data_IF_813019157051
#
_entry.id   IF_813019157051
#
_cell.length_a   1.000
_cell.length_b   1.000
_cell.length_c   1.000
_cell.angle_alpha   90.00
_cell.angle_beta   90.00
_cell.angle_gamma   90.00
#
_symmetry.space_group_name_H-M   'P 1'
#
loop_
_entity.id
_entity.type
_entity.pdbx_description
1 polymer ?
#
# COMPACT_ATOMS: atom_id res chain seq x y z
N UNK A 1 -3.68 0.01 16.08
CA UNK A 1 -4.36 -0.11 14.77
C UNK A 1 -3.63 -0.98 13.78
N UNK A 2 -3.69 -2.16 13.29
CA UNK A 2 -2.25 -2.75 12.73
C UNK A 2 -1.93 -1.94 11.73
N UNK A 3 -0.81 -1.46 11.26
CA UNK A 3 0.07 -0.80 11.05
C UNK A 3 0.43 -2.05 10.08
N UNK A 4 0.41 -1.96 8.62
CA UNK A 4 0.59 -3.14 7.64
C UNK A 4 2.28 -3.26 7.80
N UNK A 5 3.19 -4.15 8.57
CA UNK A 5 4.41 -4.31 8.95
C UNK A 5 5.20 -4.58 8.15
N UNK A 6 6.46 -4.13 8.01
CA UNK A 6 7.43 -4.67 7.03
C UNK A 6 7.06 -6.08 6.94
N UNK A 7 7.47 -7.03 8.36
CA UNK A 7 7.30 -8.63 8.29
C UNK A 7 6.13 -9.12 7.99
N UNK A 8 4.65 -8.71 7.66
CA UNK A 8 3.73 -8.60 7.24
C UNK A 8 3.93 -9.02 5.55
N UNK A 9 4.75 -7.84 4.74
CA UNK A 9 4.93 -7.30 3.32
C UNK A 9 5.40 -8.62 3.06
N UNK A 10 6.73 -9.33 3.97
CA UNK A 10 7.83 -10.01 3.85
C UNK A 10 7.10 -11.34 3.49
N UNK A 11 5.96 -11.99 4.03
CA UNK A 11 5.04 -13.28 3.97
C UNK A 11 4.34 -12.99 3.10
N UNK A 12 4.05 -11.96 2.15
CA UNK A 12 3.08 -12.00 1.14
C UNK A 12 3.84 -11.99 -0.47
N UNK A 13 3.15 -13.27 -1.27
CA UNK A 13 3.52 -13.58 -2.60
C UNK A 13 3.13 -11.87 -3.52
N UNK A 14 3.77 -12.12 -4.53
CA UNK A 14 3.50 -11.14 -5.74
C UNK A 14 1.70 -10.31 -5.62
N UNK A 15 1.21 -11.21 -5.73
CA UNK A 15 -0.19 -11.62 -6.42
C UNK A 15 -1.28 -10.95 -5.40
N UNK A 16 -0.58 -11.42 -4.08
CA UNK A 16 -1.12 -11.03 -2.66
C UNK A 16 -1.11 -9.53 -2.50
N UNK A 17 0.12 -9.07 -2.95
CA UNK A 17 1.15 -7.49 -2.32
C UNK A 17 0.23 -6.73 -3.68
N UNK A 18 0.14 -6.81 -4.84
CA UNK A 18 -0.76 -5.91 -5.79
C UNK A 18 -2.03 -6.15 -5.18
N UNK A 19 -2.87 -7.04 -4.99
CA UNK A 19 -4.01 -7.35 -4.21
C UNK A 19 -4.33 -6.20 -3.29
N UNK A 20 -3.85 -6.64 -2.22
CA UNK A 20 -3.37 -5.32 -0.73
C UNK A 20 -3.27 -4.39 -1.53
N UNK A 21 -1.99 -3.78 -2.59
CA UNK A 21 -2.22 -2.51 -2.82
C UNK A 21 -3.67 -1.88 -3.50
N UNK A 22 -4.20 -2.67 -4.04
CA UNK A 22 -5.28 -2.22 -4.72
C UNK A 22 -5.90 -2.02 -4.13
N UNK A 23 -6.49 -2.76 -2.75
CA UNK A 23 -7.59 -2.54 -1.91
C UNK A 23 -7.54 -1.52 -0.87
N UNK A 24 -6.04 -1.29 -0.50
CA UNK A 24 -5.31 0.28 0.29
C UNK A 24 -5.74 1.65 -0.74
N UNK A 25 -5.72 1.52 -2.31
CA UNK A 25 -5.65 2.61 -3.22
C UNK A 25 -7.17 2.92 -2.93
N UNK A 26 -8.20 2.07 -3.00
CA UNK A 26 -9.55 1.85 -3.30
C UNK A 26 -9.94 2.22 -2.01
N UNK A 27 -9.72 2.12 -1.10
CA UNK A 27 -9.77 2.93 0.45
C UNK A 27 -9.35 4.10 0.65
N UNK A 28 -7.97 4.55 0.11
CA UNK A 28 -7.42 5.79 -0.05
C UNK A 28 -8.81 6.84 -0.63
N UNK A 29 -8.96 6.52 -1.74
CA UNK A 29 -10.16 6.85 -2.97
C UNK A 29 -11.71 7.37 -2.16
N UNK A 30 -11.73 5.96 -1.58
CA UNK A 30 -13.35 6.32 -0.42
C UNK A 30 -12.97 7.18 0.76
N UNK A 31 -11.94 6.84 1.22
CA UNK A 31 -11.30 7.76 2.52
C UNK A 31 -11.38 9.36 2.02
N UNK A 32 -11.05 9.83 1.20
CA UNK A 32 -10.52 11.22 0.26
C UNK A 32 -11.85 12.16 -0.25
N UNK A 33 -13.16 10.66 -0.53
CA UNK A 33 -14.73 11.23 -1.11
C UNK A 33 -15.20 11.39 -0.13
N UNK A 34 -15.03 11.20 1.56
CA UNK A 34 -15.82 10.86 2.37
C UNK A 34 -15.18 11.71 3.38
N UNK A 35 -14.46 12.41 3.70
CA UNK A 35 -13.32 13.41 4.08
C UNK A 35 -12.83 14.38 3.11
N UNK A 36 -12.70 16.08 2.74
CA UNK A 36 -11.72 16.39 2.08
C UNK A 36 -10.52 17.10 2.87
N UNK A 37 -10.31 16.60 3.98
CA UNK A 37 -9.33 16.81 5.27
C UNK A 37 -8.57 15.48 5.25
N UNK A 38 -7.10 15.72 4.98
CA UNK A 38 -5.96 14.36 5.69
C UNK A 38 -6.36 14.33 7.20
N UNK A 39 -7.27 13.28 7.28
CA UNK A 39 -7.32 12.85 8.64
C UNK A 39 -6.06 11.21 9.16
N UNK A 40 -5.98 10.93 10.18
CA UNK A 40 -5.19 10.23 10.69
C UNK A 40 -5.21 8.59 10.28
N UNK A 41 -6.30 8.43 9.26
CA UNK A 41 -6.22 6.80 9.04
C UNK A 41 -6.12 7.27 7.30
N UNK A 42 -6.56 8.40 6.60
CA UNK A 42 -5.83 8.56 5.01
C UNK A 42 -4.16 8.53 5.41
N UNK A 43 -3.53 8.91 6.69
CA UNK A 43 -2.22 9.03 6.54
C UNK A 43 -1.39 7.50 6.44
N UNK A 44 -2.42 6.93 7.59
CA UNK A 44 -1.72 5.26 7.79
C UNK A 44 -1.99 4.87 6.32
N UNK A 45 -2.77 4.63 5.50
CA UNK A 45 -3.66 4.36 4.06
C UNK A 45 -2.07 4.54 3.89
N UNK A 46 -1.41 5.86 3.29
CA UNK A 46 -0.75 6.53 2.31
C UNK A 46 0.69 5.77 2.82
N UNK A 47 0.69 5.71 3.87
CA UNK A 47 2.12 4.79 4.29
C UNK A 47 1.69 3.47 4.29
N UNK A 48 1.01 2.70 4.65
CA UNK A 48 0.72 1.05 4.33
C UNK A 48 1.41 0.92 2.69
N UNK A 49 0.82 1.72 1.78
CA UNK A 49 0.80 1.95 0.30
C UNK A 49 2.27 1.91 -0.12
N UNK A 50 2.77 3.12 0.88
CA UNK A 50 4.67 3.40 1.04
C UNK A 50 5.14 1.98 1.06
N UNK A 51 4.97 1.46 1.85
CA UNK A 51 5.76 0.21 2.42
C UNK A 51 5.96 -0.55 1.46
N UNK A 52 4.27 -0.95 1.15
CA UNK A 52 4.65 -2.19 0.14
C UNK A 52 4.97 -1.67 -1.35
N UNK A 53 5.24 -1.04 -2.09
CA UNK A 53 5.75 -0.07 -2.79
C UNK A 53 7.42 0.11 -3.29
N UNK A 54 7.56 0.31 -2.07
CA UNK A 54 9.18 0.17 -1.18
C UNK A 54 9.60 -0.78 -1.30
N UNK A 55 8.45 -2.05 -0.94
CA UNK A 55 9.08 -3.78 -0.70
C UNK A 55 9.19 -4.04 -2.47
N UNK A 56 8.34 -3.88 -2.89
CA UNK A 56 8.17 -4.14 -4.46
C UNK A 56 9.32 -3.52 -4.93
N UNK A 57 9.33 -2.34 -4.90
CA UNK A 57 10.80 -1.97 -5.72
C UNK A 57 12.19 -2.35 -5.29
N UNK A 58 12.39 -2.69 -3.99
CA UNK A 58 13.63 -3.00 -3.24
C UNK A 58 13.85 -4.64 -3.75
N UNK A 59 12.65 -5.65 -3.73
CA UNK A 59 13.03 -6.53 -3.92
C UNK A 59 12.52 -7.38 -5.56
N UNK A 60 11.83 -6.41 -6.46
CA UNK A 60 11.46 -6.79 -7.24
C UNK A 60 11.92 -5.67 -9.05
N UNK A 61 13.01 -5.03 -8.75
CA UNK A 61 13.34 -3.93 -9.86
C UNK A 61 14.07 -5.04 -10.83
N UNK A 62 12.93 -5.21 -12.02
CA UNK A 62 13.07 -6.22 -13.23
C UNK A 62 11.39 -6.19 -13.87
N UNK A 63 10.86 -5.04 -13.68
CA UNK A 63 9.53 -4.98 -14.91
C UNK A 63 9.23 -3.83 -15.22
N UNK A 64 9.83 -2.63 -15.23
CA UNK A 64 10.04 -1.60 -16.44
C UNK A 64 10.41 -2.07 -17.56
N UNK A 65 9.85 -2.50 -18.57
CA UNK A 65 9.56 -2.84 -19.82
C UNK A 65 10.00 -1.11 -19.94
N UNK A 66 11.21 -1.33 -21.29
CA UNK A 66 12.08 -0.11 -22.41
C UNK A 66 10.14 0.34 -22.75
#
# INVERSE_FOLDING_TARGET
MALLRYKDIKKMDKKELESKLKDLRFELIKANVTSQKQNAKTKEIKKAISRILTFTISNGGSEKSK
#
